data_IF_909528230604
#
_entry.id   IF_909528230604
#
_cell.length_a   1.000
_cell.length_b   1.000
_cell.length_c   1.000
_cell.angle_alpha   90.00
_cell.angle_beta   90.00
_cell.angle_gamma   90.00
#
_symmetry.space_group_name_H-M   'P 1'
#
loop_
_entity.id
_entity.type
_entity.pdbx_description
1 polymer ?
#
# COMPACT_ATOMS: atom_id res chain seq x y z
N UNK A 1 13.84 7.57 0.06
CA UNK A 1 12.73 7.19 1.19
C UNK A 1 12.15 6.11 0.40
N UNK A 2 11.59 5.32 1.45
CA UNK A 2 11.74 3.88 0.42
C UNK A 2 10.03 3.22 0.59
N UNK A 3 9.75 4.05 -0.01
CA UNK A 3 8.44 4.45 -0.60
C UNK A 3 7.07 3.09 0.51
N UNK A 4 7.23 1.80 0.30
CA UNK A 4 6.06 0.60 0.87
C UNK A 4 7.49 -0.26 1.50
N UNK A 5 8.65 -0.14 1.55
CA UNK A 5 9.97 -1.28 1.40
C UNK A 5 9.61 -1.65 3.04
N UNK A 6 9.64 -0.63 3.94
CA UNK A 6 9.61 -0.55 5.55
C UNK A 6 8.69 -0.72 5.67
N UNK A 7 7.72 -1.60 5.98
CA UNK A 7 6.93 -1.98 6.87
C UNK A 7 7.24 -2.71 8.16
N UNK A 8 6.57 -2.28 9.37
CA UNK A 8 7.15 -2.86 10.46
C UNK A 8 5.70 -4.10 11.15
N UNK A 9 5.93 -5.19 11.50
CA UNK A 9 5.05 -6.16 11.84
C UNK A 9 5.45 -7.32 11.87
N UNK A 10 4.79 -8.25 12.39
CA UNK A 10 5.19 -9.68 12.46
C UNK A 10 4.39 -10.17 11.24
N UNK A 11 4.95 -11.51 10.88
CA UNK A 11 4.69 -12.35 9.69
C UNK A 11 3.36 -12.54 9.25
N UNK A 12 2.62 -12.78 10.70
CA UNK A 12 0.79 -12.44 10.12
C UNK A 12 -0.13 -11.27 10.35
N UNK A 13 0.50 -10.18 10.79
CA UNK A 13 0.21 -8.92 10.60
C UNK A 13 0.52 -8.58 9.20
N UNK A 14 1.84 -8.46 8.72
CA UNK A 14 2.04 -8.61 7.04
C UNK A 14 1.74 -9.80 6.43
N UNK A 15 1.24 -10.93 6.57
CA UNK A 15 0.68 -11.57 5.65
C UNK A 15 -0.54 -10.95 5.12
N UNK A 16 -1.19 -10.12 5.77
CA UNK A 16 -2.62 -9.37 5.08
C UNK A 16 -2.03 -8.15 4.16
N UNK A 17 -1.08 -7.65 3.73
CA UNK A 17 -0.38 -6.56 3.53
C UNK A 17 0.86 -6.35 2.03
N UNK A 18 -0.61 -6.50 0.96
CA UNK A 18 0.29 -6.75 -0.16
C UNK A 18 -0.05 -5.13 -1.00
N UNK A 19 0.90 -4.38 -1.15
CA UNK A 19 0.96 -2.88 -2.73
C UNK A 19 1.43 -3.29 -3.96
N UNK A 20 0.45 -3.26 -4.41
CA UNK A 20 1.35 -4.08 -6.10
C UNK A 20 0.80 -1.88 -6.97
N UNK A 21 2.28 -1.64 -6.96
CA UNK A 21 2.13 -0.51 -7.79
C UNK A 21 3.25 -0.51 -8.97
N UNK A 22 2.76 0.50 -10.31
CA UNK A 22 3.12 0.74 -11.36
C UNK A 22 3.71 1.83 -11.29
N UNK A 23 4.89 1.87 -11.95
CA UNK A 23 6.05 2.85 -12.08
C UNK A 23 6.46 3.07 -13.63
N UNK A 24 7.35 3.93 -13.97
CA UNK A 24 7.97 3.98 -15.26
C UNK A 24 9.67 4.86 -14.90
N UNK A 25 10.21 4.40 -15.58
CA UNK A 25 11.60 5.08 -15.06
C UNK A 25 11.53 6.07 -16.33
N UNK A 26 11.88 7.42 -15.54
CA UNK A 26 11.51 8.57 -15.92
C UNK A 26 12.09 9.20 -17.28
N UNK A 27 13.31 8.86 -17.04
CA UNK A 27 13.90 9.08 -18.44
C UNK A 27 14.27 7.95 -19.56
N UNK A 28 13.25 6.98 -19.11
CA UNK A 28 13.37 5.51 -20.11
C UNK A 28 11.97 5.62 -21.18
N UNK A 29 11.07 5.22 -20.53
CA UNK A 29 9.80 4.57 -20.66
C UNK A 29 8.26 5.63 -20.24
N UNK A 30 8.50 6.95 -19.77
CA UNK A 30 7.61 7.72 -19.04
C UNK A 30 6.81 8.48 -19.96
N UNK A 31 7.41 8.55 -21.23
CA UNK A 31 7.01 9.83 -21.95
C UNK A 31 5.88 8.79 -22.75
N UNK A 32 4.32 9.08 -22.67
CA UNK A 32 3.28 8.80 -23.52
C UNK A 32 2.77 7.75 -22.23
N UNK A 33 2.99 7.31 -21.05
CA UNK A 33 2.79 6.05 -20.34
C UNK A 33 1.33 6.30 -19.49
N UNK A 34 1.17 8.15 -19.83
CA UNK A 34 -0.76 7.96 -18.44
C UNK A 34 -1.40 7.11 -19.39
N UNK A 35 -1.95 6.43 -20.48
CA UNK A 35 -2.61 5.74 -21.00
C UNK A 35 -2.35 3.83 -20.17
N UNK A 36 -0.89 4.14 -20.08
CA UNK A 36 -0.44 2.58 -19.86
C UNK A 36 -0.94 2.74 -17.90
N UNK A 37 -1.07 3.84 -17.13
CA UNK A 37 -1.37 3.94 -15.85
C UNK A 37 -2.94 3.64 -16.16
N UNK A 38 -3.71 4.13 -16.82
CA UNK A 38 -5.52 3.82 -16.52
C UNK A 38 -5.58 2.38 -16.87
N UNK A 39 -4.51 1.56 -17.75
CA UNK A 39 -4.87 0.18 -18.60
C UNK A 39 -4.44 -1.05 -17.65
N UNK A 40 -3.24 -0.67 -16.44
CA UNK A 40 -3.43 -0.58 -15.01
C UNK A 40 -4.43 -0.46 -14.39
N UNK A 41 -4.96 0.57 -13.85
CA UNK A 41 -5.86 0.60 -13.02
C UNK A 41 -7.50 -0.12 -13.42
N UNK A 42 -7.31 -0.51 -14.77
CA UNK A 42 -8.82 -0.96 -15.18
C UNK A 42 -8.39 -2.79 -14.66
N UNK A 43 -7.58 -2.96 -14.72
CA UNK A 43 -6.70 -4.61 -14.35
C UNK A 43 -7.14 -4.53 -12.58
N UNK A 44 -6.48 -3.69 -11.92
CA UNK A 44 -6.65 -3.52 -10.43
C UNK A 44 -8.00 -3.38 -9.80
N UNK A 45 -8.60 -2.74 -10.28
CA UNK A 45 -9.73 -2.19 -10.04
C UNK A 45 -11.02 -3.33 -9.97
N UNK A 46 -10.81 -3.93 -10.96
CA UNK A 46 -11.54 -5.30 -11.00
C UNK A 46 -11.90 -6.15 -9.96
N UNK A 47 -10.56 -6.13 -9.06
CA UNK A 47 -10.43 -6.88 -7.90
C UNK A 47 -10.35 -6.40 -6.38
N UNK A 48 -11.14 -5.40 -6.89
CA UNK A 48 -11.83 -4.66 -5.57
C UNK A 48 -10.64 -3.84 -4.64
N UNK A 49 -9.45 -3.40 -4.90
CA UNK A 49 -8.43 -3.36 -3.67
C UNK A 49 -9.27 -2.07 -2.63
N UNK A 50 -8.70 -2.59 -1.26
CA UNK A 50 -8.93 -1.92 -0.56
C UNK A 50 -8.42 -0.83 -0.07
N UNK A 51 -7.43 -0.16 -0.78
CA UNK A 51 -7.05 0.98 -0.95
C UNK A 51 -6.57 1.06 -2.26
N UNK A 52 -6.63 2.65 -3.31
CA UNK A 52 -6.44 3.22 -4.29
C UNK A 52 -6.03 4.16 -4.25
N UNK A 53 -4.74 4.70 -5.02
CA UNK A 53 -4.95 5.99 -5.49
C UNK A 53 -3.62 6.12 -6.09
N UNK A 54 -2.86 7.59 -6.56
CA UNK A 54 -1.43 7.97 -7.21
C UNK A 54 -0.89 9.25 -6.38
N UNK A 55 0.84 8.88 -6.82
CA UNK A 55 1.09 10.16 -6.44
C UNK A 55 0.85 11.37 -6.25
N UNK A 56 -0.10 11.88 -7.41
CA UNK A 56 -0.36 12.71 -8.04
C UNK A 56 -1.74 13.47 -7.34
N UNK A 57 -2.79 13.10 -7.36
CA UNK A 57 -3.78 13.28 -7.32
C UNK A 57 -4.58 12.76 -6.07
N UNK A 58 -4.16 11.83 -5.38
CA UNK A 58 -4.50 11.52 -4.10
C UNK A 58 -5.31 9.88 -4.17
N UNK A 59 -5.78 9.42 -2.81
CA UNK A 59 -6.27 8.52 -2.73
C UNK A 59 -8.02 8.33 -2.94
N UNK A 60 -8.33 6.93 -2.89
CA UNK A 60 -9.85 6.78 -2.61
C UNK A 60 -10.51 7.16 -1.75
N UNK A 61 -9.74 7.49 -0.27
CA UNK A 61 -10.20 8.13 0.60
C UNK A 61 -10.64 9.63 0.96
N UNK A 62 -9.87 10.35 -0.22
CA UNK A 62 -10.15 11.59 -0.05
C UNK A 62 -10.38 12.04 -1.84
N UNK A 63 -10.52 11.67 -2.73
CA UNK A 63 -11.05 11.33 -4.14
C UNK A 63 -11.30 10.57 -4.91
N UNK A 64 -12.48 10.99 -5.36
CA UNK A 64 -13.54 10.27 -6.32
C UNK A 64 -12.53 9.36 -7.67
N UNK A 65 -12.72 8.06 -7.64
CA UNK A 65 -11.87 7.58 -8.58
C UNK A 65 -11.37 8.22 -9.88
N UNK A 66 -13.09 8.38 -9.91
CA UNK A 66 -12.91 8.87 -11.73
C UNK A 66 -12.18 10.07 -11.59
N UNK A 67 -11.66 10.98 -10.92
CA UNK A 67 -10.92 12.24 -10.59
C UNK A 67 -9.62 11.95 -10.72
N UNK A 68 -9.12 10.57 -10.06
CA UNK A 68 -7.81 9.93 -9.82
C UNK A 68 -7.27 9.55 -11.59
N UNK A 69 -8.47 9.01 -12.23
CA UNK A 69 -8.02 8.27 -13.64
C UNK A 69 -7.89 9.57 -14.55
N UNK A 70 -8.31 10.70 -14.40
CA UNK A 70 -8.26 11.78 -15.11
C UNK A 70 -6.89 12.56 -14.85
N UNK A 71 -6.57 12.53 -13.41
CA UNK A 71 -5.46 12.45 -13.16
C UNK A 71 -3.89 12.11 -13.42
N UNK A 72 -4.08 11.26 -14.18
CA UNK A 72 -2.80 10.62 -14.20
C UNK A 72 -1.80 11.60 -15.46
N UNK A 73 -0.61 11.31 -15.36
CA UNK A 73 0.71 12.07 -15.90
C UNK A 73 1.80 10.90 -16.70
N UNK A 74 2.27 11.30 -17.24
CA UNK A 74 3.36 10.57 -17.51
C UNK A 74 4.48 10.14 -16.21
N UNK A 75 4.60 10.95 -15.38
CA UNK A 75 5.27 10.63 -14.43
C UNK A 75 4.31 10.35 -12.94
N UNK A 76 3.34 9.66 -13.35
CA UNK A 76 2.48 9.13 -11.94
C UNK A 76 2.92 7.93 -11.52
N UNK A 77 2.81 7.68 -10.45
CA UNK A 77 2.80 6.42 -9.54
C UNK A 77 1.51 5.65 -9.22
N UNK A 78 0.66 4.62 -9.81
CA UNK A 78 -0.65 4.09 -9.22
C UNK A 78 0.06 3.13 -8.37
N UNK A 79 -1.39 2.80 -7.36
CA UNK A 79 -0.81 2.18 -6.17
C UNK A 79 -2.43 1.07 -6.26
N UNK A 80 -2.18 0.11 -5.62
CA UNK A 80 -3.31 -0.63 -5.33
C UNK A 80 -3.44 -1.81 -4.07
N UNK A 81 -3.86 -1.93 -2.89
CA UNK A 81 -3.97 -2.34 -1.53
C UNK A 81 -4.47 -3.53 -1.69
N UNK A 82 -3.96 -4.77 -1.27
CA UNK A 82 -5.00 -5.61 -1.59
C UNK A 82 -4.49 -7.14 -0.06
N UNK A 83 -5.35 -7.61 0.63
CA UNK A 83 -5.40 -8.62 1.71
C UNK A 83 -5.04 -9.77 1.68
N UNK A 84 -4.77 -10.38 0.34
CA UNK A 84 -4.62 -11.54 0.01
C UNK A 84 -3.78 -12.40 -0.83
N UNK A 85 -3.03 -13.24 -0.92
CA UNK A 85 -2.16 -13.47 -1.66
C UNK A 85 -2.87 -14.23 -3.09
N UNK A 86 -4.23 -14.92 -2.71
CA UNK A 86 -5.16 -15.39 -4.04
C UNK A 86 -5.45 -14.45 -4.90
N UNK A 87 -6.06 -13.25 -4.57
CA UNK A 87 -6.17 -11.97 -4.92
C UNK A 87 -4.87 -10.87 -6.22
N UNK A 88 -3.69 -11.40 -5.55
CA UNK A 88 -2.89 -10.86 -5.88
C UNK A 88 -2.06 -11.08 -7.30
N UNK A 89 -2.05 -12.94 -6.71
CA UNK A 89 -1.57 -13.96 -7.85
C UNK A 89 -2.27 -13.68 -9.10
N UNK A 90 -3.87 -13.20 -8.87
CA UNK A 90 -4.84 -13.26 -10.03
C UNK A 90 -4.16 -11.86 -10.99
N UNK A 91 -4.15 -10.81 -10.10
CA UNK A 91 -3.95 -9.44 -10.37
C UNK A 91 -2.66 -9.46 -11.74
N UNK A 92 -1.31 -10.10 -10.61
CA UNK A 92 -0.65 -10.11 -11.47
C UNK A 92 -0.47 -11.04 -12.88
N UNK A 93 -1.01 -12.47 -12.94
CA UNK A 93 -1.42 -13.07 -13.86
C UNK A 93 -1.52 -12.04 -15.03
N UNK A 94 -2.94 -11.37 -14.69
CA UNK A 94 -3.43 -9.99 -15.53
C UNK A 94 -2.75 -9.31 -16.01
N UNK A 95 -1.68 -8.48 -15.24
CA UNK A 95 -0.81 -7.12 -15.47
C UNK A 95 0.20 -8.29 -16.70
N UNK A 96 1.12 -9.51 -16.41
CA UNK A 96 1.70 -10.32 -17.11
C UNK A 96 1.21 -10.19 -18.79
N UNK A 97 -0.03 -10.67 -18.41
CA UNK A 97 -0.88 -11.09 -19.74
C UNK A 97 -0.99 -10.00 -20.44
N UNK A 98 -1.21 -8.32 -19.50
CA UNK A 98 -1.36 -7.24 -20.57
C UNK A 98 -0.14 -6.18 -20.64
N UNK A 99 1.01 -6.88 -20.33
CA UNK A 99 2.86 -6.74 -20.84
C UNK A 99 2.47 -4.83 -21.21
N UNK A 100 2.21 -4.11 -20.27
CA UNK A 100 2.26 -2.85 -20.19
C UNK A 100 3.12 -1.88 -20.29
N UNK A 101 4.09 -2.45 -20.31
CA UNK A 101 5.69 -2.43 -20.47
C UNK A 101 6.41 -1.01 -19.84
N UNK A 102 5.75 -1.56 -18.41
CA UNK A 102 6.48 -0.75 -17.29
C UNK A 102 6.70 -1.26 -16.26
N UNK A 103 6.80 -0.77 -14.96
CA UNK A 103 7.70 -1.66 -14.08
C UNK A 103 6.18 -1.68 -12.88
N UNK A 104 6.01 -2.91 -13.06
CA UNK A 104 5.62 -3.78 -11.40
C UNK A 104 6.13 -4.18 -10.35
N UNK A 105 5.78 -3.12 -9.51
CA UNK A 105 6.72 -3.37 -8.04
C UNK A 105 5.36 -4.08 -7.04
N UNK A 106 5.60 -5.15 -5.86
CA UNK A 106 4.85 -5.89 -5.34
C UNK A 106 5.71 -5.62 -4.13
N UNK A 107 5.02 -5.10 -3.06
CA UNK A 107 5.39 -4.74 -1.52
C UNK A 107 4.67 -6.06 -0.69
N UNK A 108 5.26 -6.86 0.11
CA UNK A 108 4.81 -7.93 0.75
C UNK A 108 6.03 -9.29 1.61
N UNK A 109 5.31 -9.81 1.58
CA UNK A 109 6.46 -10.98 2.39
C UNK A 109 6.90 -11.79 1.23
N UNK A 110 8.21 -11.71 1.37
CA UNK A 110 8.82 -12.03 -0.18
C UNK A 110 8.54 -13.71 -0.40
N UNK A 111 8.49 -14.36 0.47
CA UNK A 111 7.76 -15.84 0.21
C UNK A 111 6.85 -16.24 -0.62
N UNK A 112 6.02 -15.12 0.16
CA UNK A 112 4.37 -15.35 0.01
C UNK A 112 4.45 -14.71 -1.72
N UNK A 113 5.21 -13.44 -1.72
CA UNK A 113 5.00 -12.47 -3.15
C UNK A 113 5.85 -13.62 -3.89
N UNK A 114 6.51 -14.58 -3.74
CA UNK A 114 7.41 -15.17 -4.69
C UNK A 114 6.49 -16.14 -4.70
N UNK A 115 5.35 -16.77 -4.13
CA UNK A 115 4.85 -18.00 -4.78
C UNK A 115 3.72 -17.69 -5.32
N UNK A 116 2.99 -16.12 -4.95
CA UNK A 116 2.19 -15.14 -5.82
C UNK A 116 2.50 -15.73 -7.47
N UNK A 117 4.11 -15.20 -7.53
CA UNK A 117 5.32 -15.22 -8.83
C UNK A 117 5.17 -16.41 -9.76
N UNK A 118 5.50 -17.55 -9.02
CA UNK A 118 6.39 -18.74 -9.19
C UNK A 118 4.81 -19.82 -10.50
N UNK A 119 3.49 -19.72 -9.16
CA UNK A 119 2.35 -20.18 -9.94
C UNK A 119 2.23 -19.75 -11.40
N UNK A 120 2.14 -18.38 -12.08
CA UNK A 120 2.21 -17.67 -12.60
C UNK A 120 2.74 -17.54 -13.93
N UNK A 121 4.46 -18.31 -13.63
CA UNK A 121 5.61 -18.55 -14.18
C UNK A 121 6.17 -16.94 -14.04
N UNK A 122 5.88 -16.07 -13.15
CA UNK A 122 6.47 -14.98 -13.38
C UNK A 122 8.06 -15.15 -12.48
N UNK A 123 8.78 -14.53 -13.26
CA UNK A 123 10.67 -14.53 -12.21
C UNK A 123 10.72 -12.93 -11.97
N UNK A 124 10.77 -12.42 -10.64
CA UNK A 124 11.27 -11.42 -10.20
C UNK A 124 12.48 -11.25 -10.26
N UNK A 125 12.61 -9.89 -11.47
CA UNK A 125 14.04 -9.25 -11.45
C UNK A 125 15.11 -8.54 -10.95
N UNK A 126 14.13 -7.97 -9.99
CA UNK A 126 14.83 -7.31 -8.89
C UNK A 126 14.17 -7.85 -7.63
N UNK A 127 14.70 -7.87 -6.11
CA UNK A 127 14.11 -8.06 -5.09
C UNK A 127 15.16 -6.97 -3.84
N UNK A 128 14.32 -6.44 -3.62
CA UNK A 128 14.72 -5.25 -2.17
C UNK A 128 14.64 -5.76 -0.60
N UNK A 129 15.76 -5.95 0.30
CA UNK A 129 14.91 -6.17 1.48
C UNK A 129 15.11 -5.03 2.77
N UNK A 130 14.14 -5.45 3.66
CA UNK A 130 14.11 -3.88 4.67
C UNK A 130 15.05 -5.00 5.36
N UNK A 131 16.16 -4.18 6.29
CA UNK A 131 16.76 -4.54 7.13
C UNK A 131 16.25 -4.37 8.48
N UNK A 132 15.44 -3.33 8.56
CA UNK A 132 14.64 -2.99 9.42
C UNK A 132 14.87 -1.92 10.31
N UNK A 133 14.85 -1.41 11.43
CA UNK A 133 15.74 0.07 12.14
C UNK A 133 16.31 -0.39 13.29
N UNK A 134 18.01 0.29 12.50
CA UNK A 134 19.03 0.38 13.95
C UNK A 134 19.34 1.40 14.00
N UNK A 135 20.10 1.28 15.39
CA UNK A 135 20.12 2.49 16.43
C UNK A 135 19.82 2.76 17.80
N UNK A 136 19.26 3.90 17.71
CA UNK A 136 18.42 4.25 19.64
C UNK A 136 17.25 3.69 19.12
N UNK A 137 16.58 2.34 19.35
CA UNK A 137 15.50 2.16 18.76
C UNK A 137 14.57 1.82 20.46
N UNK A 138 15.01 2.45 21.15
CA UNK A 138 14.57 3.01 22.37
C UNK A 138 13.63 3.99 22.24
N UNK A 139 14.11 4.95 21.46
CA UNK A 139 12.82 6.08 20.89
C UNK A 139 11.77 6.20 20.34
N UNK A 140 11.45 4.91 19.66
CA UNK A 140 10.69 4.30 18.62
C UNK A 140 9.49 4.61 19.59
N UNK A 141 8.19 4.56 19.37
CA UNK A 141 7.28 4.78 19.57
C UNK A 141 6.48 3.14 20.03
N UNK A 142 5.65 3.15 20.76
CA UNK A 142 5.01 1.52 21.12
C UNK A 142 4.78 1.39 19.39
N UNK A 143 5.01 -0.59 19.49
CA UNK A 143 5.13 -1.25 18.48
C UNK A 143 3.96 -1.18 17.28
N UNK A 144 3.06 -1.11 17.85
CA UNK A 144 1.48 -0.71 17.56
C UNK A 144 1.62 0.26 16.44
N UNK A 145 1.80 1.39 17.27
CA UNK A 145 1.97 2.71 16.68
C UNK A 145 2.91 2.65 15.51
N UNK A 146 4.14 2.01 15.91
CA UNK A 146 5.35 1.86 14.60
C UNK A 146 4.59 1.59 13.64
N UNK A 147 4.08 0.38 13.63
CA UNK A 147 3.22 -0.73 12.67
C UNK A 147 2.46 0.40 11.86
N UNK A 148 1.24 0.61 12.39
CA UNK A 148 0.65 1.18 11.25
C UNK A 148 1.19 2.82 10.61
N UNK A 149 2.15 3.61 11.50
CA UNK A 149 2.34 4.57 10.88
C UNK A 149 3.80 4.31 9.81
N UNK A 150 4.33 3.05 9.82
CA UNK A 150 5.18 3.21 9.18
C UNK A 150 4.80 2.39 7.38
N UNK A 151 3.26 2.18 7.44
CA UNK A 151 2.39 1.78 5.93
C UNK A 151 2.20 2.89 5.16
N UNK A 152 2.52 3.92 5.19
CA UNK A 152 2.89 4.91 4.10
C UNK A 152 3.63 5.40 3.51
N UNK A 153 4.94 4.57 4.45
CA UNK A 153 6.19 4.61 4.25
C UNK A 153 6.85 6.36 3.66
N UNK A 154 6.12 7.47 3.64
CA UNK A 154 6.34 9.02 3.90
C UNK A 154 6.53 9.21 4.92
N UNK A 155 6.11 8.50 6.06
CA UNK A 155 5.77 9.14 7.43
C UNK A 155 4.52 10.39 7.63
N UNK A 156 3.68 10.75 6.95
CA UNK A 156 2.46 11.26 6.86
C UNK A 156 1.42 11.02 8.06
N UNK A 157 1.06 9.63 8.47
CA UNK A 157 0.46 9.39 9.25
C UNK A 157 1.80 9.15 10.55
N UNK A 158 0.85 10.12 11.20
CA UNK A 158 1.41 10.74 12.56
C UNK A 158 1.45 9.76 13.51
N UNK A 159 2.57 9.52 14.82
CA UNK A 159 2.56 8.81 15.72
C UNK A 159 1.26 9.15 16.60
N UNK A 160 1.13 11.03 17.04
CA UNK A 160 0.21 11.32 17.78
C UNK A 160 -1.48 10.93 17.57
N UNK A 161 -1.64 11.05 16.23
CA UNK A 161 -2.46 11.15 15.30
C UNK A 161 -3.55 9.58 15.58
N UNK A 162 -2.54 8.40 15.83
CA UNK A 162 -2.51 7.32 15.58
C UNK A 162 -3.14 7.14 17.47
N UNK A 163 -2.13 7.53 18.33
CA UNK A 163 -2.71 7.46 19.72
C UNK A 163 -4.05 7.99 19.95
N UNK A 164 -4.23 9.61 19.77
CA UNK A 164 -5.32 10.05 19.71
C UNK A 164 -6.76 9.44 19.13
N UNK A 165 -6.72 8.91 18.19
CA UNK A 165 -7.80 8.20 17.38
C UNK A 165 -7.65 6.39 18.68
N UNK A 166 -6.94 5.95 18.85
CA UNK A 166 -6.75 5.09 19.57
C UNK A 166 -7.76 5.32 21.01
N UNK A 167 -7.24 6.76 21.72
CA UNK A 167 -7.63 7.21 22.85
C UNK A 167 -9.38 7.28 22.70
N UNK A 168 -9.57 7.50 21.32
CA UNK A 168 -11.49 8.01 21.04
C UNK A 168 -11.99 6.65 20.92
N UNK A 169 -11.31 5.36 20.82
CA UNK A 169 -11.80 4.58 20.51
C UNK A 169 -12.65 3.66 21.67
N UNK A 170 -11.04 4.05 22.70
CA UNK A 170 -11.68 3.74 24.02
C UNK A 170 -13.06 4.34 25.06
N UNK A 171 -12.89 5.44 24.04
CA UNK A 171 -14.15 6.11 24.78
C UNK A 171 -15.74 5.96 24.15
N UNK A 172 -15.55 4.89 23.41
CA UNK A 172 -16.54 4.55 22.57
C UNK A 172 -16.90 6.36 21.37
N UNK A 173 -16.56 6.88 21.34
CA UNK A 173 -16.98 8.27 20.44
C UNK A 173 -16.42 8.14 18.64
N UNK A 174 -15.76 6.91 18.82
CA UNK A 174 -15.41 6.40 17.11
C UNK A 174 -15.63 5.32 16.72
N UNK A 175 -15.86 4.70 15.98
CA UNK A 175 -15.29 2.90 15.15
C UNK A 175 -14.08 2.81 14.93
N UNK A 176 -13.62 1.37 15.35
CA UNK A 176 -12.30 1.03 14.50
C UNK A 176 -12.23 1.32 13.19
N UNK A 177 -13.15 1.16 12.54
CA UNK A 177 -12.97 1.06 11.06
C UNK A 177 -13.34 2.47 10.39
N UNK A 178 -13.93 3.76 11.21
CA UNK A 178 -13.91 5.13 11.12
C UNK A 178 -12.33 5.69 11.58
N UNK A 179 -11.91 5.43 12.50
CA UNK A 179 -10.59 5.69 12.49
C UNK A 179 -9.13 5.28 11.84
N UNK A 180 -9.71 3.88 11.21
CA UNK A 180 -9.19 3.78 10.46
C UNK A 180 -8.97 3.93 8.96
N UNK A 181 -10.26 4.92 8.67
CA UNK A 181 -10.28 5.64 7.19
C UNK A 181 -9.67 6.54 7.64
N UNK A 182 -10.03 7.14 9.16
CA UNK A 182 -9.08 8.80 9.28
C UNK A 182 -7.68 8.35 9.00
N UNK A 183 -6.95 7.73 9.28
CA UNK A 183 -5.28 7.26 8.83
C UNK A 183 -5.27 6.76 7.62
N UNK A 184 -5.73 6.42 6.83
CA UNK A 184 -5.66 6.18 5.36
C UNK A 184 -5.75 7.32 4.77
N UNK A 185 -6.55 8.49 5.00
CA UNK A 185 -6.26 9.69 4.50
C UNK A 185 -5.57 10.35 4.63
N UNK A 186 -4.88 9.78 5.91
CA UNK A 186 -3.48 10.72 5.90
C UNK A 186 -2.28 10.71 4.54
N UNK A 187 -2.57 9.15 4.43
CA UNK A 187 -1.74 8.46 3.32
C UNK A 187 -1.79 9.26 1.78
N UNK A 188 -1.03 10.35 1.22
CA UNK A 188 -1.61 10.82 0.14
C UNK A 188 -1.31 10.14 -1.31
N UNK A 189 -0.78 9.14 -1.24
CA UNK A 189 -0.71 8.27 -1.92
C UNK A 189 -1.50 6.83 -2.50
N UNK A 190 -2.29 6.75 -1.42
CA UNK A 190 -3.47 5.36 -1.37
C UNK A 190 -2.65 4.01 -1.04
N UNK A 191 -0.74 3.64 -0.57
CA UNK A 191 -0.47 2.36 0.06
C UNK A 191 -1.15 2.20 1.04
N UNK A 192 -1.71 2.88 2.50
CA UNK A 192 -2.02 2.55 3.62
C UNK A 192 -3.20 1.40 3.81
N UNK A 193 -2.47 0.32 4.15
CA UNK A 193 -3.81 -0.62 4.47
C UNK A 193 -4.70 -0.22 5.60
N UNK A 194 -5.57 -0.11 5.18
CA UNK A 194 -6.85 0.07 6.61
C UNK A 194 -7.25 -1.11 7.04
N UNK A 195 -7.51 -2.38 6.52
CA UNK A 195 -7.67 -2.81 7.13
C UNK A 195 -6.64 -4.00 8.33
N UNK A 196 -5.85 -3.76 8.12
CA UNK A 196 -4.36 -4.00 8.67
C UNK A 196 -4.59 -3.29 9.88
N UNK A 197 -4.67 -2.37 9.56
CA UNK A 197 -4.74 -0.91 10.62
C UNK A 197 -5.85 -0.65 11.78
N UNK A 198 -7.01 -1.41 10.83
CA UNK A 198 -7.96 -1.69 11.71
C UNK A 198 -7.81 -2.81 13.14
N UNK A 199 -7.23 -3.81 12.47
CA UNK A 199 -6.67 -5.23 13.21
C UNK A 199 -5.94 -4.79 14.00
N UNK A 200 -4.94 -3.77 14.25
CA UNK A 200 -3.82 -3.25 15.04
C UNK A 200 -4.79 -2.31 16.24
N UNK A 201 -5.55 -1.27 15.33
CA UNK A 201 -6.06 -0.60 16.21
C UNK A 201 -7.24 -1.25 17.13
N UNK A 202 -7.75 -2.61 16.80
CA UNK A 202 -8.78 -3.51 18.10
C UNK A 202 -7.90 -4.03 18.82
N UNK A 203 -6.42 -4.37 18.57
CA UNK A 203 -5.26 -5.02 19.56
C UNK A 203 -5.21 -4.36 20.33
N UNK A 204 -4.83 -2.56 19.80
CA UNK A 204 -4.36 -1.54 21.35
C UNK A 204 -6.01 -0.99 21.91
N UNK A 205 -6.75 -1.31 21.47
CA UNK A 205 -7.94 -0.95 22.29
C UNK A 205 -9.42 -2.11 23.34
N UNK A 206 -8.68 -3.24 23.12
CA UNK A 206 -8.90 -4.09 23.67
C UNK A 206 -9.49 -3.71 25.29
#
# INVERSE_FOLDING_TARGET
MTHTLHRNGNFESLSNDYIIFAITAQTVNAKGSARKFKEFEDIVLKYNPINYGDMKTGNMFNIDISKIQEGYRDNSIVHAVFCDEDTVAKVLNELKEADLGISIVVSGILDRVSECCHEKGIKPHTIEHSLGIHGRVDYLPNDNVLEISTMCGHGMVSFSLIEYLSEQILKDRITVEEAAKKLAKQCHCGVFNPARAESILRAMTK
#
